data_IF_656607987567
#
_entry.id   IF_656607987567
#
_cell.length_a   1.000
_cell.length_b   1.000
_cell.length_c   1.000
_cell.angle_alpha   90.00
_cell.angle_beta   90.00
_cell.angle_gamma   90.00
#
_symmetry.space_group_name_H-M   'P 1'
#
loop_
_entity.id
_entity.type
_entity.pdbx_description
1 polymer ?
#
# COMPACT_ATOMS: atom_id res chain seq x y z
N UNK A 1 -29.72 16.35 7.54
CA UNK A 1 -29.70 17.70 7.38
C UNK A 1 -29.59 18.64 8.77
N UNK A 2 -31.44 18.70 8.68
CA UNK A 2 -31.26 20.08 10.56
C UNK A 2 -30.35 19.77 11.24
N UNK A 3 -30.05 18.28 11.88
CA UNK A 3 -29.05 18.93 12.63
C UNK A 3 -27.63 19.26 12.29
N UNK A 4 -27.45 19.48 10.95
CA UNK A 4 -25.79 19.95 10.79
C UNK A 4 -26.36 21.51 10.35
N UNK A 5 -27.43 22.40 10.11
CA UNK A 5 -28.01 23.01 10.27
C UNK A 5 -28.14 23.91 11.43
N UNK A 6 -28.96 23.49 12.25
CA UNK A 6 -28.68 23.77 13.94
C UNK A 6 -27.24 23.75 14.54
N UNK A 7 -26.70 23.19 14.15
CA UNK A 7 -25.04 22.85 15.06
C UNK A 7 -23.94 23.33 14.30
N UNK A 8 -23.53 24.19 14.66
CA UNK A 8 -22.37 25.10 13.23
C UNK A 8 -21.05 24.25 13.83
N UNK A 9 -20.73 23.54 14.99
CA UNK A 9 -19.74 22.55 15.45
C UNK A 9 -19.73 21.86 14.65
N UNK A 10 -20.90 21.05 14.20
CA UNK A 10 -21.07 19.31 13.75
C UNK A 10 -20.66 19.86 12.37
N UNK A 11 -21.37 21.03 11.93
CA UNK A 11 -21.53 21.41 10.12
C UNK A 11 -19.53 21.49 10.01
N UNK A 12 -18.99 22.60 10.86
CA UNK A 12 -17.54 23.03 10.45
C UNK A 12 -16.85 21.02 10.39
N UNK A 13 -17.24 20.93 11.52
CA UNK A 13 -16.51 19.36 11.20
C UNK A 13 -16.75 18.76 9.98
N UNK A 14 -18.27 18.83 9.57
CA UNK A 14 -18.16 17.69 8.35
C UNK A 14 -17.67 18.80 7.03
N UNK A 15 -16.93 19.65 7.17
CA UNK A 15 -16.52 20.67 6.01
C UNK A 15 -15.10 20.54 5.93
N UNK A 16 -14.51 19.82 6.88
CA UNK A 16 -12.94 19.61 7.47
C UNK A 16 -12.59 18.75 5.93
N UNK A 17 -12.84 17.26 5.67
CA UNK A 17 -12.51 16.64 4.31
C UNK A 17 -12.22 17.88 3.06
N UNK A 18 -12.94 18.57 3.26
CA UNK A 18 -12.55 20.12 1.73
C UNK A 18 -11.43 20.78 2.14
N UNK A 19 -10.79 20.38 3.42
CA UNK A 19 -9.40 21.30 3.57
C UNK A 19 -8.32 20.81 3.99
N UNK A 20 -8.61 19.34 4.91
CA UNK A 20 -7.45 18.35 4.67
C UNK A 20 -7.34 17.26 3.87
N UNK A 21 -8.42 17.01 3.14
CA UNK A 21 -8.63 15.87 2.33
C UNK A 21 -9.10 15.15 2.66
N UNK A 22 -9.43 13.72 1.68
CA UNK A 22 -9.69 12.20 2.43
C UNK A 22 -8.84 11.61 3.09
N UNK A 23 -8.83 10.86 4.26
CA UNK A 23 -8.13 10.33 4.61
C UNK A 23 -7.26 8.94 3.81
N UNK A 24 -6.10 8.61 4.33
CA UNK A 24 -5.37 7.55 3.84
C UNK A 24 -6.18 6.23 3.68
N UNK A 25 -6.98 6.11 4.76
CA UNK A 25 -7.81 4.55 4.56
C UNK A 25 -9.26 4.45 3.46
N UNK A 26 -9.68 6.02 3.46
CA UNK A 26 -10.51 6.31 2.20
C UNK A 26 -9.53 5.73 0.61
N UNK A 27 -8.52 6.57 0.54
CA UNK A 27 -7.92 7.00 -0.28
C UNK A 27 -7.51 5.13 -0.79
N UNK A 28 -6.98 4.09 0.05
CA UNK A 28 -6.87 3.01 -0.08
C UNK A 28 -7.63 2.01 -0.27
N UNK A 29 -8.91 2.46 0.36
CA UNK A 29 -10.09 1.81 -0.33
C UNK A 29 -10.38 1.82 -1.62
N UNK A 30 -10.84 3.24 -1.91
CA UNK A 30 -10.78 3.71 -3.59
C UNK A 30 -9.63 3.23 -4.59
N UNK A 31 -8.05 3.06 -4.22
CA UNK A 31 -7.62 2.58 -5.06
C UNK A 31 -7.49 0.98 -4.95
N UNK A 32 -8.24 0.23 -3.82
CA UNK A 32 -8.12 -0.91 -4.25
C UNK A 32 -9.22 -1.23 -5.06
N UNK A 33 -10.85 -0.58 -5.20
CA UNK A 33 -11.71 -0.78 -5.58
C UNK A 33 -11.66 -0.46 -7.34
N UNK A 34 -10.28 0.07 -7.73
CA UNK A 34 -10.03 0.13 -8.90
C UNK A 34 -9.83 -1.37 -9.99
N UNK A 35 -9.02 -2.28 -9.25
CA UNK A 35 -9.14 -3.14 -9.95
C UNK A 35 -10.23 -4.17 -10.41
N UNK A 36 -10.48 -4.18 -11.47
CA UNK A 36 -12.29 -4.55 -12.08
C UNK A 36 -11.89 -6.51 -11.26
N UNK A 37 -13.22 -6.29 -11.06
CA UNK A 37 -13.54 -7.51 -10.37
C UNK A 37 -12.58 -8.94 -10.80
N UNK A 38 -12.94 -9.41 -11.98
CA UNK A 38 -12.23 -10.09 -12.66
C UNK A 38 -10.84 -10.15 -13.22
N UNK A 39 -9.91 -8.97 -12.86
CA UNK A 39 -8.70 -9.27 -12.82
C UNK A 39 -7.84 -9.74 -11.27
N UNK A 40 -8.87 -9.18 -9.95
CA UNK A 40 -8.48 -9.38 -8.95
C UNK A 40 -9.01 -11.14 -8.83
N UNK A 41 -10.14 -11.58 -9.55
CA UNK A 41 -10.00 -13.15 -9.89
C UNK A 41 -9.01 -13.86 -10.61
N UNK A 42 -8.22 -13.50 -11.25
CA UNK A 42 -7.72 -13.70 -12.00
C UNK A 42 -6.18 -13.92 -11.24
N UNK A 43 -5.90 -12.80 -10.93
CA UNK A 43 -4.43 -13.00 -9.66
C UNK A 43 -5.24 -13.38 -8.16
N UNK A 44 -5.99 -13.80 -8.00
CA UNK A 44 -6.52 -15.49 -6.94
C UNK A 44 -6.37 -16.10 -7.16
N UNK A 45 -6.48 -16.48 -8.67
CA UNK A 45 -6.46 -17.81 -9.42
C UNK A 45 -4.79 -18.30 -9.88
N UNK A 46 -4.17 -17.13 -10.32
CA UNK A 46 -2.74 -17.13 -10.73
C UNK A 46 -2.37 -17.48 -9.31
N UNK A 47 -2.94 -17.19 -7.93
CA UNK A 47 -1.60 -17.35 -6.74
C UNK A 47 -1.58 -18.69 -6.25
N UNK A 48 -3.00 -19.28 -6.35
CA UNK A 48 -3.31 -20.31 -5.93
C UNK A 48 -2.44 -21.35 -6.88
N UNK A 49 -2.54 -21.26 -8.23
CA UNK A 49 -1.89 -21.92 -9.25
C UNK A 49 -0.29 -21.69 -8.72
N UNK A 50 0.85 -20.75 -8.45
CA UNK A 50 1.86 -20.82 -8.17
C UNK A 50 1.76 -21.30 -6.81
N UNK A 51 1.37 -21.38 -6.21
CA UNK A 51 1.42 -21.46 -4.35
C UNK A 51 1.48 -23.20 -4.71
N UNK A 52 0.81 -24.20 -5.51
CA UNK A 52 0.42 -25.42 -5.86
C UNK A 52 2.22 -25.60 -6.37
N UNK A 53 2.17 -25.01 -7.89
CA UNK A 53 3.62 -25.42 -8.09
C UNK A 53 4.86 -25.25 -7.55
N UNK A 54 5.02 -23.83 -6.71
CA UNK A 54 6.05 -23.97 -6.11
C UNK A 54 6.23 -25.28 -4.61
N UNK A 55 5.01 -25.97 -4.48
CA UNK A 55 4.52 -27.39 -3.55
C UNK A 55 5.02 -28.45 -4.63
N UNK A 56 5.36 -28.17 -5.67
CA UNK A 56 5.93 -29.39 -6.63
C UNK A 56 7.52 -30.10 -6.14
N UNK A 57 7.95 -31.40 -6.57
CA UNK A 57 9.21 -31.22 -5.84
C UNK A 57 10.23 -31.40 -7.08
N UNK A 58 10.05 -30.78 -8.16
CA UNK A 58 11.03 -30.19 -9.33
C UNK A 58 10.99 -28.75 -9.14
N UNK A 59 10.36 -28.18 -8.12
CA UNK A 59 10.49 -26.16 -8.25
C UNK A 59 11.46 -25.73 -7.17
N UNK A 60 12.40 -25.48 -7.81
CA UNK A 60 14.15 -25.23 -7.46
C UNK A 60 13.31 -23.20 -6.52
N UNK A 61 13.26 -23.71 -4.81
CA UNK A 61 13.00 -22.72 -4.02
C UNK A 61 14.25 -21.67 -4.07
N UNK A 62 14.32 -20.38 -4.04
CA UNK A 62 15.12 -19.90 -3.28
C UNK A 62 15.43 -19.91 -2.05
N UNK A 63 16.73 -19.73 -0.89
CA UNK A 63 16.51 -20.12 0.56
C UNK A 63 15.92 -18.98 1.28
N UNK A 64 14.85 -19.43 1.68
CA UNK A 64 14.07 -18.03 2.65
C UNK A 64 14.61 -17.54 3.38
N UNK A 65 15.90 -18.19 4.14
CA UNK A 65 17.20 -17.67 5.19
C UNK A 65 17.63 -18.18 4.95
N UNK A 66 19.15 -17.19 5.26
CA UNK A 66 20.19 -17.52 4.74
C UNK A 66 21.23 -16.88 6.51
N UNK A 67 21.67 -17.91 6.88
CA UNK A 67 22.51 -17.39 8.32
C UNK A 67 24.19 -17.69 7.71
N UNK A 68 25.09 -16.70 7.78
CA UNK A 68 26.53 -16.03 7.51
C UNK A 68 26.91 -15.96 8.86
N UNK A 69 27.73 -17.29 9.41
CA UNK A 69 28.02 -16.42 11.04
C UNK A 69 27.05 -16.21 12.08
N UNK A 70 27.00 -14.92 11.84
CA UNK A 70 26.03 -14.47 13.41
C UNK A 70 24.64 -14.23 12.66
N UNK A 71 25.23 -13.47 11.17
CA UNK A 71 23.83 -12.76 10.58
C UNK A 71 23.02 -13.49 10.08
N UNK A 72 21.60 -13.32 10.40
CA UNK A 72 20.95 -14.13 9.56
C UNK A 72 20.08 -13.41 8.98
N UNK A 73 19.56 -13.52 7.27
CA UNK A 73 18.83 -12.89 6.81
C UNK A 73 17.81 -13.66 5.97
N UNK A 74 16.12 -12.94 6.21
CA UNK A 74 14.97 -13.38 5.87
C UNK A 74 14.64 -12.74 4.71
N UNK A 75 14.17 -13.63 3.66
CA UNK A 75 13.88 -13.28 2.14
C UNK A 75 12.59 -13.50 2.31
N UNK A 76 11.82 -12.61 1.77
CA UNK A 76 10.17 -11.98 1.86
C UNK A 76 9.69 -11.75 0.24
N UNK A 77 8.30 -12.04 0.29
CA UNK A 77 8.23 -11.64 -1.23
C UNK A 77 7.05 -10.93 -1.03
N UNK A 78 6.85 -9.40 -1.65
CA UNK A 78 6.16 -8.40 -1.72
C UNK A 78 6.04 -7.95 -3.45
N UNK A 79 3.99 -7.68 -3.19
CA UNK A 79 3.88 -7.37 -4.11
C UNK A 79 2.74 -6.36 -3.65
N UNK A 80 2.34 -5.16 -4.44
CA UNK A 80 1.04 -4.31 -4.76
C UNK A 80 -0.24 -4.93 -4.75
N UNK A 81 -1.09 -4.65 -3.53
CA UNK A 81 -2.60 -5.60 -4.06
C UNK A 81 -2.70 -5.17 -5.45
N UNK A 82 -3.43 -6.02 -6.30
CA UNK A 82 -3.92 -5.85 -7.33
C UNK A 82 -2.70 -5.83 -8.35
N UNK A 83 -1.24 -6.90 -8.24
CA UNK A 83 -0.98 -7.14 -9.13
C UNK A 83 -0.15 -8.22 -9.23
N UNK A 84 0.26 -8.92 -9.97
CA UNK A 84 0.55 -10.50 -9.69
C UNK A 84 1.78 -10.86 -8.93
N UNK A 85 3.01 -10.14 -10.21
CA UNK A 85 4.45 -10.31 -9.64
C UNK A 85 4.88 -9.35 -8.22
N UNK A 86 5.63 -10.82 -7.50
CA UNK A 86 6.33 -10.55 -6.41
C UNK A 86 7.94 -9.92 -6.30
N UNK A 87 7.46 -8.91 -5.66
CA UNK A 87 9.40 -8.44 -5.70
C UNK A 87 9.98 -9.17 -3.94
N UNK A 88 11.26 -9.17 -4.09
CA UNK A 88 12.25 -10.02 -2.96
C UNK A 88 12.50 -8.83 -2.34
N UNK A 89 12.38 -8.92 -0.93
CA UNK A 89 13.08 -8.07 -0.21
C UNK A 89 13.61 -9.08 1.10
N UNK A 90 14.31 -8.34 1.66
CA UNK A 90 15.28 -8.85 2.66
C UNK A 90 15.42 -8.22 4.09
N UNK A 91 15.60 -8.69 4.96
CA UNK A 91 15.08 -8.22 6.32
C UNK A 91 16.29 -9.05 6.94
N UNK A 92 17.03 -8.10 7.64
CA UNK A 92 18.03 -9.35 8.43
C UNK A 92 17.45 -9.12 10.12
N UNK A 93 18.15 -10.18 10.80
CA UNK A 93 17.59 -11.12 12.05
C UNK A 93 17.09 -9.66 12.99
N UNK A 94 18.26 -8.70 13.11
CA UNK A 94 18.23 -8.05 14.47
C UNK A 94 17.42 -6.77 14.04
N UNK A 95 16.39 -6.49 12.46
CA UNK A 95 15.64 -5.75 12.43
C UNK A 95 14.31 -6.17 12.14
N UNK A 96 13.70 -7.48 12.53
CA UNK A 96 12.27 -8.00 11.95
C UNK A 96 11.63 -7.20 13.26
N UNK A 97 10.88 -5.98 12.37
CA UNK A 97 9.66 -5.35 12.67
C UNK A 97 8.84 -4.71 11.42
N UNK A 98 7.98 -4.66 11.41
CA UNK A 98 6.78 -4.39 11.00
C UNK A 98 7.70 -2.86 10.47
N UNK A 99 7.81 -1.87 10.78
CA UNK A 99 7.99 -0.81 10.28
C UNK A 99 9.69 -0.94 9.57
N UNK A 100 10.53 -1.86 10.04
CA UNK A 100 11.55 -2.15 9.32
C UNK A 100 11.26 -2.76 7.87
N UNK A 101 10.04 -3.92 7.64
CA UNK A 101 9.70 -3.89 6.22
C UNK A 101 9.02 -3.10 5.38
N UNK A 102 8.26 -2.22 6.14
CA UNK A 102 7.48 -1.05 5.69
C UNK A 102 8.79 -0.50 4.71
N UNK A 103 9.79 0.31 5.95
CA UNK A 103 11.05 1.23 5.58
C UNK A 103 11.49 0.16 3.67
N UNK A 104 11.77 -0.97 4.01
CA UNK A 104 12.62 -1.40 2.97
C UNK A 104 11.62 -2.06 1.70
N UNK A 105 10.72 -2.17 2.38
CA UNK A 105 9.34 -2.20 0.82
C UNK A 105 9.51 -0.81 -0.03
N UNK A 106 8.93 0.25 0.77
CA UNK A 106 9.08 1.29 0.13
C UNK A 106 10.24 2.03 -0.44
N UNK A 107 11.82 1.54 0.11
CA UNK A 107 12.96 1.49 -0.87
C UNK A 107 12.97 0.75 -2.18
N UNK A 108 12.79 -0.55 -2.00
CA UNK A 108 12.85 -1.43 -2.97
C UNK A 108 11.35 -1.17 -4.00
N UNK A 109 10.25 -0.29 -4.00
CA UNK A 109 9.59 -0.33 -4.88
C UNK A 109 9.96 1.20 -5.25
N UNK A 110 10.52 2.26 -4.82
CA UNK A 110 11.36 3.54 -5.06
C UNK A 110 12.29 2.96 -6.15
N UNK A 111 13.13 2.36 -5.96
CA UNK A 111 14.26 2.42 -6.74
C UNK A 111 13.67 1.59 -7.95
N UNK A 112 12.71 0.71 -7.96
CA UNK A 112 11.96 0.06 -9.11
C UNK A 112 11.60 1.37 -10.01
N UNK A 113 11.01 2.61 -9.61
CA UNK A 113 10.46 3.67 -10.18
C UNK A 113 8.97 3.30 -9.94
N UNK A 114 8.58 2.20 -9.32
CA UNK A 114 7.02 1.57 -9.42
C UNK A 114 5.93 3.05 -9.17
N UNK A 115 5.07 2.73 -10.00
CA UNK A 115 4.01 3.57 -9.85
C UNK A 115 2.60 2.51 -9.85
N UNK A 116 2.26 3.12 -8.32
CA UNK A 116 1.06 2.59 -8.00
C UNK A 116 -0.23 2.31 -9.08
N UNK A 117 -1.31 1.32 -8.97
CA UNK A 117 -1.88 0.91 -10.21
C UNK A 117 -2.85 2.32 -10.94
N UNK A 118 -3.39 2.87 -9.86
CA UNK A 118 -4.07 3.39 -10.15
C UNK A 118 -3.44 5.22 -9.89
N UNK A 119 -1.82 5.34 -10.21
CA UNK A 119 -2.01 6.61 -10.43
C UNK A 119 -2.54 7.89 -11.26
N UNK A 120 -2.93 6.84 -12.59
CA UNK A 120 -3.57 7.96 -13.82
C UNK A 120 -4.80 8.02 -13.74
N UNK A 121 -5.88 7.14 -13.42
CA UNK A 121 -6.66 7.38 -13.21
C UNK A 121 -7.26 8.65 -12.31
N UNK A 122 -6.63 8.92 -10.97
CA UNK A 122 -6.88 9.61 -9.85
C UNK A 122 -7.15 11.19 -10.21
N UNK A 123 -7.80 12.43 -9.81
CA UNK A 123 -8.01 13.25 -9.90
C UNK A 123 -7.14 13.87 -9.23
N UNK A 124 -6.19 15.12 -10.59
CA UNK A 124 -4.91 15.31 -10.33
C UNK A 124 -5.11 16.58 -8.91
N UNK A 125 -5.95 16.35 -8.00
CA UNK A 125 -5.83 17.04 -6.51
C UNK A 125 -5.05 16.08 -5.69
N UNK A 126 -5.76 14.95 -6.02
CA UNK A 126 -5.00 13.83 -4.96
C UNK A 126 -4.01 13.38 -5.67
N UNK A 127 -3.55 13.35 -6.70
CA UNK A 127 -2.84 12.42 -7.74
C UNK A 127 -1.12 12.91 -7.16
N UNK A 128 -0.92 12.66 -5.46
CA UNK A 128 0.25 12.94 -5.20
C UNK A 128 1.87 12.17 -5.67
N UNK A 129 3.02 12.88 -5.81
CA UNK A 129 3.97 11.69 -6.43
C UNK A 129 4.85 10.55 -5.39
N UNK A 130 4.83 11.14 -4.07
CA UNK A 130 5.67 10.35 -2.75
C UNK A 130 4.70 9.28 -2.93
N UNK A 131 5.41 8.24 -3.23
CA UNK A 131 5.22 6.79 -2.64
C UNK A 131 4.99 6.12 -1.02
N UNK A 132 3.41 5.94 -0.68
CA UNK A 132 3.54 5.78 0.86
C UNK A 132 2.80 4.79 1.58
N UNK A 133 3.78 3.99 2.27
CA UNK A 133 3.37 2.48 2.57
C UNK A 133 1.86 2.90 3.33
N UNK A 134 0.56 2.03 2.61
CA UNK A 134 -0.35 2.65 4.21
C UNK A 134 -0.60 1.01 4.89
N UNK A 135 -0.61 -0.09 4.22
CA UNK A 135 -0.59 -1.11 5.08
C UNK A 135 0.21 -2.76 4.46
N UNK A 136 0.63 -3.29 4.98
CA UNK A 136 1.37 -4.59 4.89
C UNK A 136 0.76 -5.54 5.63
N UNK A 137 0.82 -6.44 4.75
CA UNK A 137 -0.42 -8.00 5.46
C UNK A 137 0.03 -8.80 4.49
N UNK A 138 -0.61 -10.36 5.28
CA UNK A 138 0.21 -11.27 4.64
C UNK A 138 -0.89 -11.51 3.62
N UNK A 139 -0.49 -12.43 2.10
CA UNK A 139 -1.20 -12.97 1.01
C UNK A 139 -2.47 -13.66 1.38
N UNK A 140 -3.58 -13.23 0.65
CA UNK A 140 -4.72 -14.15 1.08
C UNK A 140 -6.25 -13.45 2.02
N UNK A 141 -5.50 -12.34 2.24
CA UNK A 141 -6.61 -11.67 3.04
C UNK A 141 -8.10 -11.04 2.41
N UNK A 142 -8.93 -11.13 2.61
CA UNK A 142 -10.11 -10.48 1.70
C UNK A 142 -9.42 -8.63 2.19
N UNK A 143 -10.23 -7.70 1.34
CA UNK A 143 -9.86 -6.53 1.21
C UNK A 143 -10.76 -5.78 2.59
N UNK A 144 -11.63 -6.27 3.26
CA UNK A 144 -12.07 -5.60 4.31
C UNK A 144 -11.14 -6.03 5.72
N UNK A 145 -10.50 -7.54 5.41
CA UNK A 145 -9.34 -7.50 6.53
C UNK A 145 -8.78 -6.84 6.28
N UNK A 146 -7.90 -6.83 6.02
CA UNK A 146 -6.45 -6.00 4.76
C UNK A 146 -6.68 -4.24 5.90
N UNK A 147 -7.67 -3.87 5.29
CA UNK A 147 -8.12 -2.77 5.52
C UNK A 147 -8.41 -2.28 6.92
N UNK A 148 -9.63 -2.72 7.63
CA UNK A 148 -9.88 -3.20 8.97
C UNK A 148 -9.60 -3.55 10.02
N UNK A 149 -9.27 -4.80 10.00
CA UNK A 149 -9.02 -5.85 10.95
C UNK A 149 -7.21 -6.30 11.08
N UNK A 150 -6.99 -6.39 10.09
CA UNK A 150 -5.66 -6.95 10.46
C UNK A 150 -4.49 -5.64 10.74
N UNK A 151 -3.59 -6.08 11.40
CA UNK A 151 -2.56 -5.15 11.92
C UNK A 151 -1.32 -6.50 12.84
N UNK A 152 -0.07 -6.42 12.65
CA UNK A 152 0.62 -6.91 13.89
C UNK A 152 0.71 -5.87 15.37
N UNK A 153 0.44 -6.29 16.03
CA UNK A 153 0.06 -5.56 17.49
C UNK A 153 1.58 -5.28 17.84
N UNK A 154 2.93 -5.86 17.69
CA UNK A 154 4.02 -6.36 18.20
C UNK A 154 5.31 -6.63 17.02
N UNK A 155 6.28 -6.06 17.39
CA UNK A 155 7.69 -6.85 16.94
C UNK A 155 7.35 -8.08 16.74
N UNK A 156 7.22 -8.89 18.01
CA UNK A 156 6.92 -10.53 18.41
C UNK A 156 5.94 -11.02 17.59
N UNK A 157 4.92 -10.86 17.41
CA UNK A 157 3.64 -11.28 16.40
C UNK A 157 4.58 -11.14 15.04
N UNK A 158 5.26 -10.12 14.47
CA UNK A 158 6.32 -10.29 13.12
C UNK A 158 7.00 -11.40 12.89
N UNK A 159 7.85 -11.41 14.16
CA UNK A 159 8.66 -12.68 14.13
C UNK A 159 8.21 -14.02 13.85
N UNK A 160 6.91 -14.08 14.76
CA UNK A 160 6.89 -15.25 14.94
C UNK A 160 6.03 -15.61 13.71
N UNK A 161 5.48 -15.00 12.82
CA UNK A 161 4.78 -15.19 11.94
C UNK A 161 6.05 -15.61 10.93
N UNK A 162 6.95 -15.20 10.72
CA UNK A 162 8.18 -15.29 10.15
C UNK A 162 8.70 -16.75 10.22
N UNK A 163 8.66 -17.17 11.52
CA UNK A 163 8.85 -18.33 11.72
C UNK A 163 7.98 -18.96 11.15
N UNK A 164 7.02 -19.29 11.55
CA UNK A 164 5.60 -20.55 11.01
C UNK A 164 6.07 -20.34 9.65
N UNK A 165 6.07 -19.59 8.87
CA UNK A 165 5.72 -19.56 7.27
C UNK A 165 7.15 -18.75 6.85
N UNK A 166 7.64 -19.93 6.21
CA UNK A 166 9.19 -19.46 5.68
C UNK A 166 8.63 -19.23 4.07
N UNK A 167 9.56 -18.25 3.88
CA UNK A 167 9.20 -17.06 2.65
C UNK A 167 7.97 -16.66 2.30
N UNK A 168 7.42 -15.97 3.32
CA UNK A 168 6.46 -15.15 3.70
C UNK A 168 5.87 -14.45 2.68
N UNK A 169 5.25 -14.26 2.33
CA UNK A 169 4.81 -13.67 1.30
C UNK A 169 3.52 -12.27 1.72
N UNK A 170 3.66 -11.07 0.99
CA UNK A 170 2.78 -9.95 1.69
C UNK A 170 2.45 -9.52 0.38
N UNK A 171 1.25 -8.63 0.44
CA UNK A 171 0.74 -7.52 -0.13
C UNK A 171 0.71 -6.33 0.77
N UNK A 172 1.32 -5.33 -0.09
CA UNK A 172 1.22 -4.03 0.30
C UNK A 172 0.16 -3.06 -0.54
N UNK A 173 -0.66 -1.97 0.57
CA UNK A 173 -1.34 -0.99 -0.13
C UNK A 173 -0.61 0.05 -0.01
N UNK A 174 -0.12 0.92 -1.06
CA UNK A 174 0.19 2.25 -1.14
C UNK A 174 -0.90 3.39 -1.36
N UNK A 175 -0.51 4.18 -0.91
CA UNK A 175 -1.30 5.90 -0.53
C UNK A 175 -0.28 6.84 -0.97
N UNK A 176 -0.72 7.93 -1.42
CA UNK A 176 0.13 9.13 -1.75
C UNK A 176 -0.44 10.37 -0.96
N UNK A 177 0.31 11.22 -0.64
CA UNK A 177 0.53 11.64 0.84
C UNK A 177 0.68 13.74 0.54
N UNK A 178 -0.20 13.87 -0.64
CA UNK A 178 -0.08 15.27 -0.97
C UNK A 178 -1.61 15.75 -1.61
N UNK A 179 -2.67 16.30 -0.57
CA UNK A 179 -3.94 16.72 -0.73
C UNK A 179 -3.17 18.22 -1.20
N UNK A 180 -3.89 18.88 -2.96
CA UNK A 180 -3.61 20.29 -3.22
C UNK A 180 -4.86 20.89 -2.55
N UNK A 181 -4.55 22.03 -1.97
CA UNK A 181 -5.53 22.80 -1.21
C UNK A 181 -6.73 23.77 -2.27
N UNK A 182 -7.92 23.80 -2.51
CA UNK A 182 -8.62 24.62 -3.47
C UNK A 182 -7.93 25.99 -3.30
N UNK A 183 -7.77 26.40 -2.11
CA UNK A 183 -7.02 28.24 -2.13
C UNK A 183 -5.35 27.96 -2.92
N UNK A 184 -4.76 27.06 -3.38
CA UNK A 184 -3.52 26.99 -3.51
C UNK A 184 -3.81 26.83 -5.16
N UNK A 185 -5.17 26.27 -5.81
CA UNK A 185 -5.16 26.35 -7.23
C UNK A 185 -6.09 27.86 -7.49
N UNK A 186 -6.01 28.62 -6.58
CA UNK A 186 -6.27 29.79 -6.90
C UNK A 186 -5.41 30.47 -6.94
N UNK A 187 -4.19 30.40 -6.66
CA UNK A 187 -2.52 30.83 -6.84
C UNK A 187 -2.14 31.01 -8.57
N UNK A 188 -2.64 29.62 -9.19
CA UNK A 188 -2.53 29.56 -10.32
C UNK A 188 -3.50 29.70 -11.74
N UNK A 189 -4.48 31.01 -11.28
CA UNK A 189 -5.57 31.63 -12.03
C UNK A 189 -5.01 32.74 -11.99
N UNK A 190 -3.88 33.82 -11.84
CA UNK A 190 -3.64 35.11 -12.20
C UNK A 190 -2.28 35.03 -13.06
N UNK A 191 -2.87 34.53 -14.49
CA UNK A 191 -2.38 34.96 -15.31
C UNK A 191 -2.80 36.33 -16.16
N UNK A 192 -2.24 37.43 -15.52
CA UNK A 192 -2.26 38.87 -16.07
C UNK A 192 -1.18 38.99 -17.14
N UNK A 193 -1.79 38.64 -18.18
CA UNK A 193 -1.35 39.14 -19.66
C UNK A 193 -1.66 38.61 -20.90
N UNK A 194 -1.85 39.55 -21.66
CA UNK A 194 -2.38 39.28 -23.30
C UNK A 194 -3.79 39.57 -23.61
N UNK A 195 -4.06 41.12 -22.99
CA UNK A 195 -4.79 41.59 -24.05
C UNK A 195 -3.58 42.58 -24.55
N UNK A 196 -3.56 42.99 -25.38
CA UNK A 196 -2.68 44.00 -26.56
C UNK A 196 -2.33 42.86 -27.86
N UNK A 197 -3.36 43.57 -28.69
CA UNK A 197 -3.03 43.23 -30.36
C UNK A 197 -4.91 43.22 -31.10
#
# INVERSE_FOLDING_TARGET
MKYLGENLHAYNQSLRWKYEGPSDSFKALVDMAAVHSSCRLWIQFATMIQEKEETGPGFKRRPCRCTRGTETVYHLYVRERGRFEMESIFLRYGNLTPSALEAEVLKKFKSLKHVPIRKQERPERIRGDNLKVYRVYPVGMTQRQALYTFKFNTDDDFKNHLEVNPCAKFEVIFVKGSWVKPSDIAKCGSFTGLIDA
#
